data_IF_739841882583
#
_entry.id   IF_739841882583
#
_cell.length_a   1.000
_cell.length_b   1.000
_cell.length_c   1.000
_cell.angle_alpha   90.00
_cell.angle_beta   90.00
_cell.angle_gamma   90.00
#
_symmetry.space_group_name_H-M   'P 1'
#
loop_
_entity.id
_entity.type
_entity.pdbx_description
1 polymer ?
#
# COMPACT_ATOMS: atom_id res chain seq x y z
N UNK A 1 11.57 -15.03 9.22
CA UNK A 1 10.90 -13.35 8.44
C UNK A 1 10.26 -12.79 9.22
N UNK A 2 11.04 -11.48 9.38
CA UNK A 2 10.04 -10.15 10.12
C UNK A 2 9.02 -9.97 8.81
N UNK A 3 7.87 -9.81 9.17
CA UNK A 3 6.92 -9.21 8.34
C UNK A 3 7.07 -7.30 8.30
N UNK A 4 7.50 -6.96 7.08
CA UNK A 4 7.74 -5.31 7.15
C UNK A 4 6.86 -4.72 7.35
N UNK A 5 6.71 -3.93 8.74
CA UNK A 5 5.97 -2.98 9.04
C UNK A 5 5.84 -2.39 8.24
N UNK A 6 4.75 -2.56 6.80
CA UNK A 6 4.49 -1.40 5.88
C UNK A 6 3.99 0.62 6.29
N UNK A 7 3.19 -0.15 7.59
CA UNK A 7 2.59 1.38 8.39
C UNK A 7 2.84 0.91 9.62
N UNK A 8 3.58 1.95 10.33
CA UNK A 8 4.35 2.23 11.53
C UNK A 8 2.78 2.99 12.35
N UNK A 9 1.91 3.22 11.54
CA UNK A 9 0.97 3.99 11.93
C UNK A 9 -0.35 3.26 12.68
N UNK A 10 -0.70 2.41 12.69
CA UNK A 10 -1.15 1.23 13.31
C UNK A 10 -1.06 1.58 14.79
N UNK A 11 0.03 0.38 14.71
CA UNK A 11 0.82 0.70 16.09
C UNK A 11 1.33 1.90 16.98
N UNK A 12 0.72 3.40 16.25
CA UNK A 12 0.60 4.37 16.75
C UNK A 12 -1.11 4.38 17.36
N UNK A 13 -1.97 4.24 16.40
CA UNK A 13 -2.95 4.69 16.77
C UNK A 13 -3.65 3.51 18.03
N UNK A 14 -3.26 2.09 17.99
CA UNK A 14 -3.42 1.66 18.85
C UNK A 14 -2.94 1.63 20.74
N UNK A 15 -1.52 2.04 20.43
CA UNK A 15 -0.81 2.52 21.38
C UNK A 15 -1.61 3.90 22.16
N UNK A 16 -1.77 4.91 21.00
CA UNK A 16 -2.73 5.92 21.76
C UNK A 16 -3.64 5.52 22.05
N UNK A 17 -4.51 4.73 21.59
CA UNK A 17 -6.08 4.15 22.56
C UNK A 17 -5.64 3.54 24.06
N UNK A 18 -4.59 2.93 23.99
CA UNK A 18 -4.16 2.52 25.60
C UNK A 18 -3.97 3.72 26.03
N UNK A 19 -3.42 4.56 25.75
CA UNK A 19 -3.01 6.09 26.51
C UNK A 19 -4.31 6.57 26.73
N UNK A 20 -4.84 6.92 25.93
CA UNK A 20 -6.33 7.57 25.96
C UNK A 20 -7.07 7.15 26.48
N UNK A 21 -7.47 5.92 26.98
CA UNK A 21 -8.27 5.20 27.73
C UNK A 21 -8.06 5.33 29.01
N UNK A 22 -6.77 5.39 29.38
CA UNK A 22 -5.96 5.54 30.40
C UNK A 22 -6.16 7.21 31.16
N UNK A 23 -5.88 7.82 30.44
CA UNK A 23 -6.30 9.00 30.57
C UNK A 23 -8.04 9.29 30.67
N UNK A 24 -8.81 9.05 30.26
CA UNK A 24 -9.49 8.94 30.27
C UNK A 24 -10.72 8.06 32.09
N UNK A 25 -10.25 6.93 31.99
CA UNK A 25 -10.23 6.03 33.20
C UNK A 25 -10.05 7.11 34.57
N UNK A 26 -8.44 7.72 34.51
CA UNK A 26 -8.53 8.87 35.23
C UNK A 26 -8.88 10.16 35.60
N UNK A 27 -9.74 10.76 34.37
CA UNK A 27 -10.31 11.60 34.16
C UNK A 27 -11.84 10.99 35.42
N UNK A 28 -12.09 9.89 35.01
CA UNK A 28 -13.54 9.42 35.65
C UNK A 28 -13.35 8.94 37.12
N UNK A 29 -11.99 8.73 37.42
CA UNK A 29 -11.41 9.07 38.80
C UNK A 29 -11.49 9.83 39.84
N UNK A 30 -10.74 10.76 38.97
CA UNK A 30 -10.80 11.95 39.71
C UNK A 30 -12.23 13.03 39.62
N UNK A 31 -12.99 12.75 38.62
CA UNK A 31 -14.49 12.83 38.85
C UNK A 31 -15.14 12.42 40.01
N UNK A 32 -14.87 11.57 40.39
CA UNK A 32 -15.86 10.39 41.55
C UNK A 32 -14.81 11.80 43.12
N UNK A 33 -13.50 12.02 42.94
CA UNK A 33 -12.81 12.23 44.22
C UNK A 33 -13.32 13.44 44.31
N UNK A 34 -13.28 14.97 43.52
CA UNK A 34 -13.49 16.35 43.71
C UNK A 34 -14.88 16.07 44.58
N UNK A 35 -14.87 16.82 45.33
CA UNK A 35 -15.98 17.33 46.06
C UNK A 35 -16.77 18.41 45.41
N UNK A 36 -18.09 18.49 45.49
CA UNK A 36 -19.43 18.54 44.32
C UNK A 36 -19.37 19.93 44.62
N UNK A 37 -18.39 20.99 45.18
CA UNK A 37 -18.80 22.13 45.37
C UNK A 37 -17.13 22.56 44.65
N UNK A 38 -16.45 21.93 44.31
CA UNK A 38 -15.66 22.43 43.39
C UNK A 38 -16.23 22.04 41.97
N UNK A 39 -16.48 20.99 41.66
CA UNK A 39 -17.45 20.43 40.53
C UNK A 39 -18.47 21.74 40.13
N UNK A 40 -18.58 22.28 39.04
CA UNK A 40 -19.06 22.80 38.19
C UNK A 40 -20.77 22.24 37.84
N UNK A 41 -21.30 22.54 36.70
CA UNK A 41 -22.47 21.71 36.37
C UNK A 41 -22.16 20.56 35.89
N UNK A 42 -22.55 19.31 36.49
CA UNK A 42 -22.39 17.91 36.33
C UNK A 42 -22.13 17.39 34.63
N UNK A 43 -23.43 18.45 34.60
CA UNK A 43 -23.33 17.90 32.79
C UNK A 43 -22.61 18.41 31.99
N UNK A 44 -22.00 19.44 32.62
CA UNK A 44 -20.12 19.33 31.27
C UNK A 44 -19.42 18.51 32.03
N UNK A 45 -19.46 18.29 33.30
CA UNK A 45 -18.49 16.97 33.12
C UNK A 45 -19.06 15.69 32.78
N UNK A 46 -20.11 15.48 32.04
CA UNK A 46 -20.54 14.20 31.50
C UNK A 46 -20.62 14.41 30.61
N UNK A 47 -20.54 15.14 29.38
CA UNK A 47 -20.46 15.42 28.21
C UNK A 47 -19.03 15.18 27.97
N UNK A 48 -18.07 16.37 28.62
CA UNK A 48 -16.79 16.17 28.46
C UNK A 48 -16.08 14.51 28.82
N UNK A 49 -16.24 13.80 29.55
CA UNK A 49 -15.97 12.76 30.02
C UNK A 49 -16.81 11.56 28.77
N UNK A 50 -17.70 11.47 28.58
CA UNK A 50 -18.57 10.95 27.55
C UNK A 50 -17.81 11.43 25.80
N UNK A 51 -17.36 12.42 25.66
CA UNK A 51 -16.16 12.90 24.34
C UNK A 51 -15.44 12.09 24.14
N UNK A 52 -14.47 12.42 25.62
CA UNK A 52 -13.13 11.78 26.00
C UNK A 52 -13.39 10.34 26.05
N UNK A 53 -14.21 9.84 26.23
CA UNK A 53 -14.52 8.22 25.99
C UNK A 53 -14.60 8.10 24.64
N UNK A 54 -14.85 8.66 24.05
CA UNK A 54 -15.57 8.20 22.12
C UNK A 54 -13.98 8.31 21.80
N UNK A 55 -13.08 8.84 22.20
CA UNK A 55 -11.44 9.39 21.70
C UNK A 55 -10.70 7.67 21.02
N UNK A 56 -10.29 7.00 22.48
CA UNK A 56 -9.91 5.66 22.46
C UNK A 56 -10.43 4.45 21.52
N UNK A 57 -12.00 4.61 21.63
CA UNK A 57 -12.56 3.82 20.51
C UNK A 57 -12.58 4.20 19.22
N UNK A 58 -12.85 5.49 18.70
CA UNK A 58 -12.22 5.93 17.75
C UNK A 58 -10.68 5.80 17.38
N UNK A 59 -9.86 5.98 17.76
CA UNK A 59 -8.81 5.35 17.50
C UNK A 59 -8.39 3.99 17.26
N UNK A 60 -8.80 3.04 18.33
CA UNK A 60 -8.83 1.64 18.21
C UNK A 60 -9.99 1.23 16.69
N UNK A 61 -11.02 1.92 16.45
CA UNK A 61 -11.83 1.49 15.10
C UNK A 61 -10.77 1.89 14.20
N UNK A 62 -10.11 2.76 13.82
CA UNK A 62 -9.14 3.68 12.79
C UNK A 62 -7.86 2.68 12.84
N UNK A 63 -7.44 2.33 14.18
CA UNK A 63 -6.26 1.64 13.71
C UNK A 63 -6.34 -0.06 13.40
N UNK A 64 -7.65 -0.52 13.79
CA UNK A 64 -7.58 -2.12 13.10
C UNK A 64 -8.43 -2.26 11.72
N UNK A 65 -9.05 -0.79 11.58
CA UNK A 65 -9.56 -0.85 9.96
C UNK A 65 -8.15 -0.18 9.33
N UNK A 66 -6.93 -0.09 9.72
CA UNK A 66 -5.60 0.41 9.03
C UNK A 66 -5.13 -0.90 8.81
N UNK A 67 -5.20 -1.84 9.90
CA UNK A 67 -4.04 -3.31 10.08
C UNK A 67 -5.06 -4.26 9.29
N UNK A 68 -5.91 -3.85 8.90
CA UNK A 68 -7.00 -5.15 8.02
C UNK A 68 -6.67 -4.30 6.30
N UNK A 69 -7.03 -2.92 5.93
CA UNK A 69 -6.08 -2.75 4.86
C UNK A 69 -4.61 -3.07 4.35
N UNK A 70 -3.88 -3.16 5.59
CA UNK A 70 -2.56 -3.35 5.43
C UNK A 70 -2.23 -4.67 5.06
N UNK A 71 -3.41 -5.90 5.58
CA UNK A 71 -3.22 -7.54 5.59
C UNK A 71 -3.51 -7.19 4.47
N UNK A 72 -4.34 -7.23 3.78
CA UNK A 72 -4.82 -7.43 1.85
C UNK A 72 -3.87 -6.78 1.25
N UNK A 73 -2.78 -5.83 1.72
CA UNK A 73 -2.21 -4.97 0.71
C UNK A 73 -0.66 -6.04 0.41
N UNK A 74 -0.56 -6.60 1.99
CA UNK A 74 0.59 -7.48 2.27
C UNK A 74 0.53 -8.76 1.37
N UNK A 75 -0.95 -9.10 1.60
CA UNK A 75 -1.55 -10.53 0.83
C UNK A 75 -1.07 -10.46 -0.37
N UNK A 76 -1.24 -9.30 -1.48
CA UNK A 76 -1.51 -8.82 -2.85
C UNK A 76 -0.05 -9.83 -3.04
N UNK A 77 1.37 -8.60 -2.20
CA UNK A 77 2.04 -8.17 -2.37
C UNK A 77 2.76 -9.92 -2.38
N UNK A 78 2.91 -11.00 -1.54
CA UNK A 78 2.97 -11.78 -0.94
C UNK A 78 2.60 -12.96 -2.41
N UNK A 79 1.12 -12.24 -3.16
CA UNK A 79 0.60 -12.88 -4.30
C UNK A 79 1.60 -12.81 -5.22
N UNK A 80 1.86 -11.81 -5.85
CA UNK A 80 2.41 -11.00 -6.69
C UNK A 80 3.91 -11.68 -6.62
N UNK A 81 4.81 -11.84 -5.59
CA UNK A 81 6.03 -12.08 -5.96
C UNK A 81 5.94 -13.76 -5.95
N UNK A 82 5.02 -14.60 -5.89
CA UNK A 82 4.99 -15.86 -6.58
C UNK A 82 4.59 -15.86 -7.93
N UNK A 83 3.58 -14.90 -8.54
CA UNK A 83 3.48 -14.91 -9.84
C UNK A 83 3.82 -13.36 -10.51
N UNK A 84 4.78 -13.63 -11.39
CA UNK A 84 5.01 -12.40 -11.90
C UNK A 84 3.66 -11.37 -12.92
N UNK A 85 2.73 -12.23 -13.24
CA UNK A 85 1.44 -11.80 -13.49
C UNK A 85 0.34 -12.34 -12.68
N UNK A 86 -0.90 -11.93 -12.67
CA UNK A 86 -2.18 -12.20 -11.83
C UNK A 86 -2.70 -11.78 -12.58
N UNK A 87 -4.08 -12.66 -12.43
CA UNK A 87 -5.45 -12.58 -13.33
C UNK A 87 -6.23 -12.05 -12.54
N UNK A 88 -6.79 -10.77 -12.12
CA UNK A 88 -7.59 -9.95 -11.20
C UNK A 88 -9.17 -11.09 -10.93
N UNK A 89 -9.58 -11.54 -12.40
CA UNK A 89 -10.42 -12.22 -12.30
C UNK A 89 -10.17 -13.34 -11.39
N UNK A 90 -9.09 -14.50 -11.29
CA UNK A 90 -8.72 -15.07 -10.49
C UNK A 90 -8.78 -14.72 -9.23
N UNK A 91 -7.67 -13.92 -9.01
CA UNK A 91 -8.06 -13.28 -7.65
C UNK A 91 -9.14 -12.84 -6.49
N UNK A 92 -10.11 -12.51 -7.51
CA UNK A 92 -11.85 -11.98 -7.03
C UNK A 92 -12.27 -13.00 -6.80
N UNK A 93 -12.26 -14.01 -7.57
CA UNK A 93 -12.89 -15.22 -7.66
C UNK A 93 -12.45 -16.02 -6.28
N UNK A 94 -11.03 -16.24 -5.94
CA UNK A 94 -10.47 -16.95 -5.05
C UNK A 94 -10.13 -15.85 -3.55
N UNK A 95 -10.75 -14.85 -3.63
CA UNK A 95 -10.23 -14.32 -2.05
C UNK A 95 -11.54 -13.53 -1.53
N UNK A 96 -11.66 -12.96 -0.27
CA UNK A 96 -12.51 -11.78 -0.32
C UNK A 96 -12.25 -10.13 -0.80
N UNK A 97 -11.76 -10.23 -1.08
CA UNK A 97 -11.43 -8.97 -2.13
C UNK A 97 -12.04 -8.29 -3.01
N UNK A 98 -13.49 -7.35 -3.10
CA UNK A 98 -13.23 -6.90 -4.06
C UNK A 98 -12.77 -5.57 -4.91
N UNK A 99 -13.62 -5.30 -6.28
CA UNK A 99 -12.53 -4.63 -6.92
C UNK A 99 -12.18 -3.09 -6.69
N UNK A 100 -12.71 -2.50 -5.66
CA UNK A 100 -12.43 -1.39 -5.18
C UNK A 100 -11.60 -1.56 -4.04
N UNK A 101 -11.77 -2.82 -3.32
CA UNK A 101 -10.42 -2.64 -2.60
C UNK A 101 -9.35 -3.04 -2.82
N UNK A 102 -9.17 -3.99 -4.09
CA UNK A 102 -8.11 -4.40 -4.95
C UNK A 102 -7.62 -2.94 -5.71
N UNK A 103 -8.42 -2.28 -6.00
CA UNK A 103 -7.83 -0.88 -6.19
C UNK A 103 -7.50 -0.13 -5.44
N UNK A 104 -7.85 0.23 -4.43
CA UNK A 104 -7.30 1.11 -3.09
C UNK A 104 -5.64 -0.35 -2.34
N UNK A 105 -5.60 -1.33 -2.59
CA UNK A 105 -4.46 -2.04 -2.22
C UNK A 105 -3.21 -2.14 -3.45
N UNK A 106 -3.30 -1.80 -4.75
CA UNK A 106 -2.99 -1.63 -5.30
C UNK A 106 -2.21 -0.53 -5.13
N UNK A 107 -3.22 0.88 -4.92
CA UNK A 107 -2.71 2.43 -4.95
C UNK A 107 -1.68 2.50 -3.65
N UNK A 108 -2.21 1.93 -2.67
CA UNK A 108 -1.45 1.96 -1.01
C UNK A 108 -0.40 1.31 -1.63
N UNK A 109 0.03 0.37 -1.95
CA UNK A 109 1.35 -0.67 -2.61
C UNK A 109 1.82 0.66 -3.55
N UNK A 110 1.58 1.02 -4.43
CA UNK A 110 2.46 2.22 -5.40
C UNK A 110 2.85 3.63 -4.65
N UNK A 111 1.79 4.02 -3.73
CA UNK A 111 2.17 4.89 -2.50
C UNK A 111 3.08 4.72 -2.13
N UNK A 112 3.57 3.48 -1.32
CA UNK A 112 4.89 3.01 -0.71
C UNK A 112 5.98 3.22 -1.69
N UNK A 113 5.78 3.30 -3.12
CA UNK A 113 6.73 3.22 -3.85
C UNK A 113 7.84 1.78 -3.55
N UNK A 114 7.30 0.75 -2.98
CA UNK A 114 8.13 -0.45 -2.65
C UNK A 114 7.68 -1.16 -3.95
N UNK A 115 6.94 -0.98 -4.42
CA UNK A 115 6.72 -1.41 -5.88
C UNK A 115 5.52 -0.71 -7.00
N UNK A 116 5.77 -0.73 -8.08
CA UNK A 116 4.95 0.38 -9.16
C UNK A 116 4.21 -1.39 -9.78
N UNK A 117 2.66 -1.52 -9.14
CA UNK A 117 1.69 -2.48 -9.83
C UNK A 117 0.95 -1.47 -10.86
N UNK A 118 0.82 -1.87 -11.94
CA UNK A 118 -0.50 -1.79 -12.90
C UNK A 118 -1.62 -2.69 -12.81
N UNK A 119 -2.44 -1.87 -12.36
CA UNK A 119 -4.03 -2.82 -13.18
C UNK A 119 -4.57 -2.72 -14.71
N UNK A 120 -4.58 -3.14 -15.27
CA UNK A 120 -5.37 -3.18 -17.03
C UNK A 120 -6.61 -3.97 -16.83
N UNK A 121 -7.66 -3.00 -16.76
CA UNK A 121 -8.83 -3.40 -16.76
C UNK A 121 -9.80 -3.81 -18.07
N UNK A 122 -8.68 -3.31 -19.40
CA UNK A 122 -9.18 -3.96 -20.27
C UNK A 122 -9.15 -5.86 -20.43
N UNK A 123 -7.99 -6.10 -19.98
CA UNK A 123 -7.53 -7.56 -19.98
C UNK A 123 -7.80 -8.20 -18.48
N UNK A 124 -7.78 -7.37 -17.57
CA UNK A 124 -7.96 -8.08 -16.14
C UNK A 124 -6.31 -7.99 -15.10
N UNK A 125 -5.70 -8.16 -16.29
CA UNK A 125 -3.95 -8.22 -15.58
C UNK A 125 -3.90 -7.41 -14.61
N UNK A 126 -3.04 -7.95 -13.81
CA UNK A 126 -2.37 -7.14 -12.68
C UNK A 126 -0.79 -7.70 -12.90
N UNK A 127 0.18 -6.30 -13.24
CA UNK A 127 1.71 -6.98 -12.71
C UNK A 127 2.71 -5.27 -12.76
N UNK A 128 3.94 -5.87 -12.48
CA UNK A 128 4.60 -5.06 -12.20
C UNK A 128 4.60 -4.10 -13.84
N UNK A 129 4.45 -2.77 -13.21
CA UNK A 129 4.44 -1.72 -14.44
C UNK A 129 5.62 -1.29 -14.97
N UNK A 130 6.94 -2.13 -14.48
CA UNK A 130 8.33 -2.08 -14.79
C UNK A 130 8.44 -2.90 -16.08
N UNK A 131 7.70 -4.11 -16.20
CA UNK A 131 7.51 -5.28 -17.10
C UNK A 131 6.97 -4.77 -18.54
N UNK A 132 6.20 -3.73 -18.12
CA UNK A 132 5.12 -3.09 -19.08
C UNK A 132 6.34 -1.98 -19.67
N UNK A 133 7.37 -1.48 -19.30
CA UNK A 133 8.20 -0.74 -19.94
C UNK A 133 9.37 -1.68 -20.64
N UNK A 134 9.62 -2.71 -20.34
CA UNK A 134 10.50 -3.60 -20.74
C UNK A 134 10.50 -3.86 -22.05
N UNK A 135 10.70 -3.68 -23.11
CA UNK A 135 11.19 -3.76 -24.49
C UNK A 135 12.02 -4.94 -24.77
N UNK A 136 11.75 -6.38 -25.47
CA UNK A 136 12.28 -7.24 -25.69
C UNK A 136 12.92 -6.38 -27.19
N UNK A 137 14.32 -6.69 -27.52
CA UNK A 137 14.88 -6.57 -28.61
C UNK A 137 15.25 -7.31 -29.27
N UNK A 138 14.44 -7.85 -30.30
CA UNK A 138 15.21 -9.05 -30.87
C UNK A 138 15.97 -8.47 -32.55
N UNK A 139 17.44 -9.06 -32.68
CA UNK A 139 17.90 -8.36 -33.80
C UNK A 139 17.88 -9.30 -34.70
N UNK A 140 17.65 -11.07 -35.09
CA UNK A 140 17.41 -11.75 -36.18
C UNK A 140 16.46 -12.49 -35.97
N UNK A 141 15.32 -12.98 -37.37
CA UNK A 141 14.47 -13.52 -37.32
C UNK A 141 15.29 -14.86 -37.80
N UNK A 142 15.05 -16.00 -37.10
CA UNK A 142 16.06 -17.54 -37.56
C UNK A 142 14.90 -18.28 -38.56
N UNK A 143 13.92 -17.73 -39.05
CA UNK A 143 13.03 -18.28 -39.84
C UNK A 143 13.68 -17.85 -41.48
N UNK A 144 13.89 -16.80 -41.63
CA UNK A 144 14.51 -15.41 -43.19
C UNK A 144 15.80 -15.60 -42.99
N UNK A 145 16.59 -15.14 -41.62
CA UNK A 145 17.44 -14.88 -41.35
C UNK A 145 17.97 -13.39 -41.11
N UNK A 146 16.95 -12.90 -41.74
CA UNK A 146 17.05 -11.11 -41.72
C UNK A 146 17.12 -10.55 -40.50
N UNK A 147 17.99 -9.42 -40.45
CA UNK A 147 18.12 -8.52 -39.19
C UNK A 147 16.87 -8.02 -39.25
N UNK A 148 15.65 -7.95 -37.88
CA UNK A 148 14.94 -7.24 -37.77
C UNK A 148 15.54 -6.37 -36.11
N UNK A 149 14.82 -5.11 -36.53
CA UNK A 149 15.28 -4.46 -34.75
C UNK A 149 13.49 -4.22 -34.35
N UNK A 150 13.04 -5.41 -33.82
CA UNK A 150 12.04 -4.82 -33.07
C UNK A 150 11.77 -4.76 -31.40
N UNK A 151 10.99 -3.84 -31.07
CA UNK A 151 10.66 -3.20 -29.79
C UNK A 151 9.39 -3.87 -29.28
N UNK A 152 9.44 -5.02 -28.71
CA UNK A 152 7.61 -5.49 -28.43
C UNK A 152 7.72 -5.57 -27.17
N UNK A 153 6.46 -4.88 -26.59
CA UNK A 153 6.03 -5.05 -25.06
C UNK A 153 6.29 -6.60 -24.67
N UNK A 154 6.98 -7.14 -23.69
CA UNK A 154 7.03 -8.70 -22.67
C UNK A 154 5.88 -9.43 -23.51
N UNK A 155 4.61 -8.56 -22.89
CA UNK A 155 3.07 -9.74 -22.99
C UNK A 155 2.91 -10.06 -24.50
N UNK A 156 3.26 -9.08 -25.57
CA UNK A 156 2.49 -9.08 -26.96
C UNK A 156 4.00 -10.10 -27.84
N UNK A 157 4.97 -10.30 -27.10
CA UNK A 157 6.04 -10.90 -27.73
C UNK A 157 5.92 -12.92 -27.94
N UNK A 158 4.78 -13.48 -27.61
CA UNK A 158 4.08 -14.66 -27.87
C UNK A 158 3.46 -14.58 -29.58
N UNK A 159 3.00 -13.40 -29.44
CA UNK A 159 1.80 -13.45 -30.57
C UNK A 159 2.61 -12.69 -32.01
N UNK A 160 4.08 -11.80 -31.81
CA UNK A 160 4.67 -11.30 -32.66
C UNK A 160 5.19 -11.93 -33.48
N UNK A 161 5.43 -11.22 -34.52
CA UNK A 161 5.45 -11.86 -36.00
C UNK A 161 6.54 -10.87 -37.07
N UNK A 162 7.29 -11.73 -37.55
CA UNK A 162 8.32 -11.09 -38.40
C UNK A 162 7.96 -10.20 -39.52
N UNK A 163 8.31 -9.20 -39.71
CA UNK A 163 7.58 -7.80 -40.42
C UNK A 163 7.95 -8.68 -42.31
N UNK A 164 9.20 -9.06 -42.40
CA UNK A 164 9.68 -9.68 -43.58
C UNK A 164 9.07 -10.91 -44.07
N UNK A 165 8.94 -11.96 -43.34
CA UNK A 165 8.93 -13.18 -43.68
C UNK A 165 7.50 -13.69 -42.97
N UNK A 166 6.28 -12.86 -42.17
CA UNK A 166 5.30 -13.33 -41.67
C UNK A 166 5.67 -14.72 -40.35
N UNK A 167 6.43 -15.26 -40.21
CA UNK A 167 6.57 -16.11 -39.06
C UNK A 167 6.72 -15.96 -37.56
N UNK A 168 5.73 -17.05 -37.12
CA UNK A 168 5.98 -16.59 -35.55
C UNK A 168 6.77 -16.63 -34.99
N UNK A 169 7.82 -15.69 -33.98
CA UNK A 169 9.06 -15.40 -33.24
C UNK A 169 9.00 -16.55 -32.29
N UNK A 170 9.77 -17.62 -32.07
CA UNK A 170 10.29 -18.70 -31.75
C UNK A 170 9.72 -18.47 -30.32
N UNK A 171 8.50 -18.53 -29.57
CA UNK A 171 8.12 -18.22 -28.16
C UNK A 171 9.00 -19.00 -27.15
N UNK A 172 10.27 -20.11 -27.75
CA UNK A 172 10.98 -20.74 -26.50
C UNK A 172 11.95 -19.33 -26.24
N UNK A 173 12.28 -18.65 -27.57
CA UNK A 173 13.79 -17.95 -27.20
C UNK A 173 13.27 -16.76 -26.70
N UNK A 174 11.83 -16.49 -26.99
CA UNK A 174 11.00 -15.23 -26.16
C UNK A 174 11.03 -15.69 -24.56
N UNK A 175 10.59 -17.00 -24.29
CA UNK A 175 10.33 -17.08 -22.98
C UNK A 175 11.63 -17.38 -22.08
N UNK A 176 12.93 -17.53 -22.85
CA UNK A 176 14.45 -17.62 -21.98
C UNK A 176 14.44 -16.09 -22.00
N UNK A 177 14.30 -15.36 -22.98
CA UNK A 177 14.78 -13.95 -22.82
C UNK A 177 13.79 -13.15 -21.99
N UNK A 178 12.50 -13.54 -21.87
CA UNK A 178 11.32 -13.38 -20.38
C UNK A 178 12.25 -13.50 -19.34
N UNK A 179 12.21 -14.78 -19.10
CA UNK A 179 12.86 -15.21 -18.08
C UNK A 179 14.35 -14.63 -17.08
N UNK A 180 15.17 -14.56 -17.99
CA UNK A 180 16.08 -13.13 -17.86
C UNK A 180 15.97 -12.23 -17.67
N UNK A 181 15.27 -11.00 -18.29
CA UNK A 181 14.60 -10.03 -18.03
C UNK A 181 13.79 -9.98 -16.34
N UNK A 182 13.13 -10.57 -15.82
CA UNK A 182 12.24 -10.66 -14.63
C UNK A 182 13.40 -10.87 -13.66
N UNK A 183 14.75 -11.82 -14.28
CA UNK A 183 15.23 -12.81 -13.14
C UNK A 183 16.39 -11.14 -12.72
N UNK A 184 16.66 -10.14 -13.95
CA UNK A 184 17.47 -8.78 -13.65
C UNK A 184 16.37 -7.82 -12.99
N UNK A 185 15.50 -7.86 -13.11
CA UNK A 185 14.87 -6.87 -12.97
C UNK A 185 14.11 -7.27 -11.52
N UNK A 186 14.02 -8.83 -11.10
CA UNK A 186 14.31 -9.41 -9.53
C UNK A 186 15.47 -8.50 -8.91
N UNK A 187 16.70 -8.80 -9.79
CA UNK A 187 17.73 -8.02 -8.67
C UNK A 187 17.76 -6.84 -8.52
N UNK A 188 17.18 -6.00 -9.25
CA UNK A 188 16.85 -4.65 -9.68
C UNK A 188 15.71 -4.55 -8.45
N UNK A 189 14.41 -4.22 -8.26
CA UNK A 189 13.70 -4.30 -7.36
C UNK A 189 14.12 -4.51 -5.80
N UNK A 190 15.42 -5.15 -5.31
CA UNK A 190 16.24 -5.10 -4.00
C UNK A 190 16.63 -3.76 -3.83
N UNK A 191 17.24 -2.74 -4.71
CA UNK A 191 17.47 -1.56 -4.80
C UNK A 191 16.17 -0.15 -5.09
N UNK A 192 16.09 0.52 -3.99
CA UNK A 192 15.15 1.32 -3.54
C UNK A 192 15.35 2.04 -4.98
N UNK A 193 14.17 2.43 -5.38
CA UNK A 193 14.32 3.54 -6.65
C UNK A 193 14.36 4.96 -6.12
N UNK A 194 15.36 5.38 -6.73
CA UNK A 194 15.71 6.81 -6.81
C UNK A 194 14.78 7.39 -8.04
N UNK A 195 13.15 6.98 -7.38
CA UNK A 195 12.34 8.39 -7.93
C UNK A 195 12.48 9.56 -7.24
N UNK A 196 12.93 10.90 -7.86
CA UNK A 196 12.84 12.29 -7.12
C UNK A 196 11.75 12.43 -6.64
N UNK A 197 10.90 11.77 -5.80
CA UNK A 197 9.20 12.19 -5.26
C UNK A 197 9.30 13.45 -4.72
N UNK A 198 8.50 13.69 -5.14
CA UNK A 198 7.87 15.58 -4.20
C UNK A 198 7.95 15.06 -2.73
N UNK A 199 8.97 16.23 -2.02
CA UNK A 199 9.29 16.36 -0.56
C UNK A 199 7.75 16.40 -0.32
N UNK A 200 7.33 15.21 0.27
CA UNK A 200 5.89 15.10 0.82
C UNK A 200 6.41 15.92 2.40
N UNK A 201 4.90 16.61 2.46
CA UNK A 201 5.02 17.02 4.12
C UNK A 201 5.16 15.77 4.93
N UNK A 202 6.47 15.37 6.15
CA UNK A 202 6.46 14.24 6.71
C UNK A 202 5.55 14.54 7.98
N UNK A 203 5.05 13.14 8.44
CA UNK A 203 3.75 13.49 9.67
C UNK A 203 4.61 14.10 10.59
N UNK A 204 4.06 14.70 11.22
CA UNK A 204 4.32 15.67 12.36
C UNK A 204 3.70 14.99 13.91
N UNK A 205 4.52 13.86 14.60
CA UNK A 205 4.17 13.39 15.55
C UNK A 205 4.02 14.34 16.78
N UNK A 206 4.30 15.17 17.13
CA UNK A 206 4.14 16.25 18.14
C UNK A 206 3.31 16.79 17.72
N UNK A 207 2.48 17.34 16.93
CA UNK A 207 1.38 17.69 16.35
C UNK A 207 -0.04 17.06 16.12
N UNK A 208 0.53 15.83 15.78
CA UNK A 208 -0.80 14.65 15.63
C UNK A 208 -0.99 14.59 17.77
N UNK A 209 0.25 14.74 18.25
CA UNK A 209 0.18 14.41 19.93
C UNK A 209 -0.71 15.44 20.29
N UNK A 210 -0.02 16.70 20.27
CA UNK A 210 -1.23 18.30 20.08
C UNK A 210 -2.26 18.09 20.21
N UNK A 211 -2.78 17.76 18.87
CA UNK A 211 -4.48 17.53 18.31
C UNK A 211 -5.24 16.85 18.72
N UNK A 212 -4.19 15.10 19.81
CA UNK A 212 -4.56 14.44 19.71
C UNK A 212 -5.50 14.73 21.30
N UNK A 213 -4.66 15.36 22.42
CA UNK A 213 -5.19 16.30 23.42
C UNK A 213 -6.03 16.85 23.71
N UNK A 214 -6.04 17.97 22.37
CA UNK A 214 -6.94 19.41 22.50
C UNK A 214 -8.25 19.28 21.38
N UNK A 215 -8.19 18.52 20.46
CA UNK A 215 -9.31 17.89 19.50
C UNK A 215 -9.11 16.82 18.69
N UNK A 216 -8.98 15.84 19.71
CA UNK A 216 -8.82 14.22 19.19
C UNK A 216 -9.55 14.17 17.64
N UNK A 217 -10.53 14.53 17.15
CA UNK A 217 -11.06 13.81 16.14
C UNK A 217 -10.46 14.88 15.03
N UNK A 218 -9.61 16.09 14.87
CA UNK A 218 -8.98 16.80 13.99
C UNK A 218 -7.73 16.08 13.78
N UNK A 219 -7.14 14.90 14.90
CA UNK A 219 -5.99 13.79 15.29
C UNK A 219 -6.35 13.11 14.41
N UNK A 220 -7.36 12.55 14.11
CA UNK A 220 -7.77 11.46 13.47
C UNK A 220 -7.76 11.82 12.06
N UNK A 221 -8.70 13.25 11.80
CA UNK A 221 -8.20 13.28 10.19
C UNK A 221 -6.98 14.06 9.62
N UNK A 222 -5.97 14.48 10.79
CA UNK A 222 -5.06 14.61 10.28
C UNK A 222 -4.51 13.13 10.04
N UNK A 223 -4.53 12.27 10.94
CA UNK A 223 -3.71 10.76 10.67
C UNK A 223 -4.06 10.44 9.57
N UNK A 224 -5.25 10.46 8.94
CA UNK A 224 -6.14 9.79 7.79
C UNK A 224 -5.50 10.57 6.81
N UNK A 225 -5.24 12.00 6.76
CA UNK A 225 -4.67 13.03 5.80
C UNK A 225 -3.41 12.46 5.26
N UNK A 226 -2.52 12.55 6.64
CA UNK A 226 -1.26 12.14 5.87
C UNK A 226 -0.86 10.79 5.51
N UNK A 227 -2.01 10.11 6.42
CA UNK A 227 -1.70 8.09 5.92
C UNK A 227 -1.89 8.08 4.53
N UNK A 228 -3.01 9.11 3.38
CA UNK A 228 -2.57 8.89 2.12
C UNK A 228 -0.75 9.47 1.42
N UNK A 229 0.03 9.58 2.15
CA UNK A 229 1.12 10.26 2.39
C UNK A 229 2.23 9.91 2.49
N UNK A 230 2.13 9.42 4.14
CA UNK A 230 3.59 9.35 5.02
C UNK A 230 4.14 7.66 4.82
N UNK A 231 4.27 7.35 3.95
CA UNK A 231 5.14 5.78 3.75
C UNK A 231 6.66 6.39 3.73
N UNK A 232 7.33 6.96 4.57
CA UNK A 232 9.16 6.85 4.33
C UNK A 232 9.44 6.33 4.22
N UNK A 233 10.10 5.61 3.06
CA UNK A 233 11.10 4.55 2.68
C UNK A 233 12.88 5.02 4.10
N UNK A 234 12.65 4.69 5.02
CA UNK A 234 14.13 5.24 5.66
C UNK A 234 14.36 5.14 6.89
N UNK A 235 14.17 4.42 7.94
CA UNK A 235 13.89 4.30 9.25
C UNK A 235 14.14 2.27 9.40
N UNK A 236 15.06 1.62 8.49
CA UNK A 236 15.37 0.66 9.24
C UNK A 236 17.34 0.73 9.89
#
# INVERSE_FOLDING_TARGET
MQEPNLLTIDDVLIRGAKIASFFVLSGIVLAVLVPSELRGPDWLWAIGLGFAAMAPVGMAFCGFAFRDRERRAVALMRLLDRQVELVAGDLLANSELTRDTLETAIRDLNSTGVRHLVWDRKTGLIQDGRLRQSRLHIETCRACGVKISLDIALNEAAEARCPSCDSLIDAREVDEEKQAVIEELGHRADRPLECPRPAKPAFSLPLFLLLLVVAWPLALFYAVRHWTFAIEPGSI
#
